data_IF_633748216277
#
_entry.id   IF_633748216277
#
_cell.length_a   1.000
_cell.length_b   1.000
_cell.length_c   1.000
_cell.angle_alpha   90.00
_cell.angle_beta   90.00
_cell.angle_gamma   90.00
#
_symmetry.space_group_name_H-M   'P 1'
#
loop_
_entity.id
_entity.type
_entity.pdbx_description
1 polymer ?
#
# COMPACT_ATOMS: atom_id res chain seq x y z
N UNK A 1 9.43 0.17 15.18
CA UNK A 1 8.26 1.76 15.47
C UNK A 1 8.79 2.28 13.91
N UNK A 2 10.05 2.52 13.58
CA UNK A 2 10.23 3.90 12.40
C UNK A 2 9.54 2.60 11.03
N UNK A 3 9.21 1.28 10.85
CA UNK A 3 8.97 0.72 9.90
C UNK A 3 7.35 0.63 9.75
N UNK A 4 6.71 0.66 10.79
CA UNK A 4 5.46 0.46 11.25
C UNK A 4 5.27 1.96 10.48
N UNK A 5 5.59 2.94 11.03
CA UNK A 5 5.72 4.46 9.94
C UNK A 5 5.74 4.30 8.69
N UNK A 6 6.98 4.07 8.22
CA UNK A 6 7.28 4.38 6.96
C UNK A 6 5.96 3.23 6.02
N UNK A 7 5.55 2.38 6.41
CA UNK A 7 4.82 1.29 5.87
C UNK A 7 3.28 2.11 5.86
N UNK A 8 3.00 2.73 7.24
CA UNK A 8 1.77 3.14 7.49
C UNK A 8 1.29 4.68 6.67
N UNK A 9 2.52 4.91 6.62
CA UNK A 9 2.65 6.61 5.71
C UNK A 9 2.57 5.93 4.18
N UNK A 10 3.01 5.27 4.05
CA UNK A 10 3.00 5.03 2.40
C UNK A 10 1.34 4.57 2.07
N UNK A 11 1.35 3.25 2.78
CA UNK A 11 -0.67 2.99 2.80
C UNK A 11 -1.61 3.96 2.97
N UNK A 12 -1.62 4.87 4.51
CA UNK A 12 -1.92 6.05 4.11
C UNK A 12 -2.37 6.89 3.01
N UNK A 13 -1.10 7.59 2.66
CA UNK A 13 -0.88 8.07 1.29
C UNK A 13 -1.19 8.01 0.27
N UNK A 14 -0.80 6.71 -0.07
CA UNK A 14 -1.58 5.88 -1.01
C UNK A 14 -3.16 6.23 -1.67
N UNK A 15 -4.12 5.49 -0.54
CA UNK A 15 -5.13 5.78 0.19
C UNK A 15 -5.64 7.20 -0.07
N UNK A 16 -4.99 7.85 0.48
CA UNK A 16 -5.17 9.46 0.58
C UNK A 16 -5.03 10.04 -0.97
N UNK A 17 -4.36 9.39 -1.61
CA UNK A 17 -4.14 10.02 -3.66
C UNK A 17 -5.38 9.55 -4.10
N UNK A 18 -5.69 8.32 -3.67
CA UNK A 18 -6.86 7.40 -4.37
C UNK A 18 -7.89 8.41 -4.24
N UNK A 19 -8.40 8.56 -2.90
CA UNK A 19 -9.68 9.60 -2.65
C UNK A 19 -9.46 10.45 -3.18
N UNK A 20 -7.84 10.98 -3.29
CA UNK A 20 -8.10 12.79 -3.39
C UNK A 20 -8.10 12.82 -4.85
N UNK A 21 -7.82 11.85 -6.13
CA UNK A 21 -7.50 11.63 -7.17
C UNK A 21 -9.62 11.46 -7.55
N UNK A 22 -10.15 10.46 -6.97
CA UNK A 22 -11.65 10.75 -7.15
C UNK A 22 -12.41 12.07 -6.76
N UNK A 23 -12.22 12.14 -5.49
CA UNK A 23 -12.45 13.76 -5.51
C UNK A 23 -12.39 15.29 -6.16
N UNK A 24 -11.19 15.33 -6.52
CA UNK A 24 -10.72 15.87 -7.85
C UNK A 24 -11.95 16.01 -9.20
N UNK A 25 -12.08 14.56 -9.38
CA UNK A 25 -12.34 14.18 -10.25
C UNK A 25 -14.00 15.14 -10.45
N UNK A 26 -14.53 14.20 -9.33
CA UNK A 26 -16.02 14.47 -8.91
C UNK A 26 -15.81 16.32 -8.82
N UNK A 27 -15.50 17.22 -8.17
CA UNK A 27 -14.78 18.91 -8.90
C UNK A 27 -14.72 19.14 -9.92
N UNK A 28 -14.22 18.59 -10.96
CA UNK A 28 -13.98 19.10 -12.13
C UNK A 28 -15.17 18.78 -12.92
N UNK A 29 -15.62 17.89 -13.24
CA UNK A 29 -17.20 17.54 -13.28
C UNK A 29 -18.61 18.16 -12.69
N UNK A 30 -18.15 18.96 -11.83
CA UNK A 30 -19.38 19.92 -11.37
C UNK A 30 -20.34 19.02 -10.50
N UNK A 31 -20.15 17.96 -10.04
CA UNK A 31 -20.84 16.91 -9.59
C UNK A 31 -20.15 16.93 -8.01
N UNK A 32 -20.12 18.16 -7.13
CA UNK A 32 -19.39 17.81 -5.89
C UNK A 32 -20.34 17.19 -4.84
N UNK A 33 -21.58 17.29 -5.06
CA UNK A 33 -22.51 16.66 -4.22
C UNK A 33 -22.31 14.90 -3.87
N UNK A 34 -21.63 14.47 -5.31
CA UNK A 34 -21.23 12.76 -4.79
C UNK A 34 -19.86 13.01 -3.91
N UNK A 35 -19.40 14.25 -3.87
CA UNK A 35 -18.21 13.76 -2.66
C UNK A 35 -18.62 13.33 -1.18
N UNK A 36 -19.60 13.46 -0.69
CA UNK A 36 -20.03 13.01 0.29
C UNK A 36 -19.96 11.53 0.16
N UNK A 37 -20.91 10.70 -0.90
CA UNK A 37 -20.53 9.24 -1.03
C UNK A 37 -19.15 8.77 -0.86
N UNK A 38 -18.31 9.42 -1.72
CA UNK A 38 -16.58 8.90 -1.27
C UNK A 38 -16.40 9.21 0.33
N UNK A 39 -16.78 10.07 0.46
CA UNK A 39 -16.47 9.93 2.27
C UNK A 39 -16.69 9.35 2.98
N UNK A 40 -18.66 8.76 2.72
CA UNK A 40 -18.74 7.65 3.45
C UNK A 40 -18.08 6.41 3.14
N UNK A 41 -17.86 5.73 2.28
CA UNK A 41 -17.01 4.79 1.55
C UNK A 41 -15.72 4.69 2.31
N UNK A 42 -15.10 5.79 2.30
CA UNK A 42 -13.82 6.07 2.94
C UNK A 42 -13.78 5.46 4.45
N UNK A 43 -14.66 6.67 5.44
CA UNK A 43 -15.07 6.40 6.73
C UNK A 43 -15.64 4.35 6.58
N UNK A 44 -16.44 4.32 5.97
CA UNK A 44 -16.35 2.30 5.78
C UNK A 44 -15.41 1.69 5.42
N UNK A 45 -14.30 1.96 5.02
CA UNK A 45 -13.30 1.19 4.43
C UNK A 45 -12.22 1.07 5.67
N UNK A 46 -12.03 2.39 6.35
CA UNK A 46 -11.21 2.61 7.52
C UNK A 46 -11.77 1.49 8.64
N UNK A 47 -13.00 1.66 8.88
CA UNK A 47 -14.08 1.12 10.18
C UNK A 47 -13.44 -0.87 9.19
N UNK A 48 -13.79 -1.09 7.92
CA UNK A 48 -13.78 -2.09 7.41
C UNK A 48 -12.04 -2.88 8.33
N UNK A 49 -11.54 -2.43 7.53
CA UNK A 49 -9.36 -2.34 7.84
C UNK A 49 -9.76 -2.65 9.22
N UNK A 50 -10.17 -1.83 10.34
CA UNK A 50 -9.98 -1.96 11.70
C UNK A 50 -10.63 -3.19 12.12
N UNK A 51 -12.09 -3.47 11.83
CA UNK A 51 -12.82 -5.03 11.96
C UNK A 51 -11.68 -5.92 11.38
N UNK A 52 -11.34 -6.40 10.24
CA UNK A 52 -10.60 -6.91 9.69
C UNK A 52 -8.92 -7.22 10.42
N UNK A 53 -8.79 -6.07 10.49
CA UNK A 53 -7.07 -6.09 12.04
C UNK A 53 -7.62 -6.63 12.75
N UNK A 54 -8.53 -6.39 13.95
CA UNK A 54 -8.68 -6.80 14.90
C UNK A 54 -8.91 -8.12 15.01
N UNK A 55 -10.08 -8.47 13.91
CA UNK A 55 -10.37 -10.33 13.68
C UNK A 55 -8.88 -10.85 13.42
N UNK A 56 -7.83 -10.92 12.73
CA UNK A 56 -7.21 -11.13 12.56
C UNK A 56 -5.86 -10.99 13.84
N UNK A 57 -5.96 -10.25 14.22
CA UNK A 57 -5.12 -9.95 15.89
C UNK A 57 -5.71 -11.28 16.67
N UNK A 58 -7.19 -10.87 16.88
CA UNK A 58 -7.13 -11.87 17.95
C UNK A 58 -7.14 -13.49 17.54
N UNK A 59 -7.24 -13.69 16.50
CA UNK A 59 -6.95 -14.96 15.75
C UNK A 59 -5.58 -15.32 15.66
N UNK A 60 -4.74 -14.63 15.33
CA UNK A 60 -3.28 -14.88 16.10
C UNK A 60 -2.73 -14.98 17.51
N UNK A 61 -3.43 -14.09 18.07
CA UNK A 61 -3.43 -13.83 19.66
C UNK A 61 -3.99 -15.57 19.95
N UNK A 62 -4.41 -16.54 19.92
CA UNK A 62 -5.16 -17.74 20.53
C UNK A 62 -4.52 -18.55 19.61
N UNK A 63 -3.10 -18.88 19.47
CA UNK A 63 -2.50 -19.80 18.48
C UNK A 63 -1.18 -19.76 19.93
N UNK A 64 -0.66 -20.98 19.86
CA UNK A 64 0.72 -21.34 20.60
C UNK A 64 2.03 -20.74 19.86
N UNK A 65 2.71 -20.59 20.70
CA UNK A 65 3.92 -19.49 20.65
C UNK A 65 4.86 -20.14 19.41
N UNK A 66 4.87 -21.96 18.89
CA UNK A 66 5.12 -22.55 17.86
C UNK A 66 5.16 -22.06 16.77
N UNK A 67 3.44 -22.00 17.00
CA UNK A 67 2.32 -21.51 15.29
C UNK A 67 2.41 -20.10 15.67
N UNK A 68 2.78 -19.54 16.31
CA UNK A 68 3.31 -17.92 16.03
C UNK A 68 4.22 -17.45 15.04
N UNK A 69 5.39 -18.25 15.53
CA UNK A 69 6.67 -17.85 14.38
C UNK A 69 6.52 -18.69 13.25
N UNK A 70 5.67 -19.21 13.14
CA UNK A 70 5.09 -20.21 11.79
C UNK A 70 4.42 -19.09 10.91
N UNK A 71 3.18 -18.81 11.76
CA UNK A 71 2.59 -17.57 11.39
C UNK A 71 3.10 -16.52 11.13
N UNK A 72 3.94 -15.63 11.69
CA UNK A 72 4.93 -14.93 11.43
C UNK A 72 5.88 -14.85 9.96
N UNK A 73 6.74 -16.12 9.79
CA UNK A 73 7.34 -16.61 8.91
C UNK A 73 5.98 -16.40 7.38
N UNK A 74 5.40 -17.09 7.32
CA UNK A 74 4.39 -17.18 6.19
C UNK A 74 3.74 -15.87 5.86
N UNK A 75 3.40 -15.10 6.83
CA UNK A 75 2.81 -13.50 7.02
C UNK A 75 3.65 -12.65 5.86
N UNK A 76 4.98 -12.89 6.30
CA UNK A 76 6.08 -11.88 6.22
C UNK A 76 6.26 -12.65 4.20
N UNK A 77 6.41 -13.62 4.07
CA UNK A 77 5.57 -14.09 2.32
C UNK A 77 5.03 -13.48 1.74
N UNK A 78 3.75 -13.52 2.50
CA UNK A 78 2.53 -13.09 1.77
C UNK A 78 2.49 -11.83 1.98
N UNK A 79 2.91 -11.17 2.36
CA UNK A 79 3.55 -9.68 2.38
C UNK A 79 4.74 -9.48 1.28
N UNK A 80 5.53 -9.90 1.24
CA UNK A 80 6.30 -9.50 -0.02
C UNK A 80 5.83 -10.05 -1.57
N UNK A 81 4.80 -10.62 -1.25
CA UNK A 81 3.88 -11.31 -2.56
C UNK A 81 2.89 -9.98 -2.77
N UNK A 82 2.19 -9.41 -1.88
CA UNK A 82 1.67 -8.56 -1.89
C UNK A 82 2.19 -7.38 -2.90
N UNK A 83 3.26 -6.72 -2.03
CA UNK A 83 4.51 -6.00 -2.37
C UNK A 83 4.82 -6.16 -4.21
N UNK A 84 5.57 -7.30 -3.98
CA UNK A 84 5.61 -7.73 -5.96
C UNK A 84 4.22 -7.44 -6.57
N UNK A 85 3.06 -7.84 -6.00
CA UNK A 85 2.10 -7.87 -6.71
C UNK A 85 1.59 -6.12 -7.34
N UNK A 86 1.87 -5.34 -6.46
CA UNK A 86 1.61 -3.93 -5.86
C UNK A 86 2.39 -3.07 -6.71
N UNK A 87 3.92 -3.84 -7.64
CA UNK A 87 4.96 -3.04 -8.30
C UNK A 87 4.29 -3.50 -9.41
N UNK A 88 3.74 -4.91 -9.90
CA UNK A 88 3.06 -5.28 -11.28
C UNK A 88 1.69 -4.15 -11.35
N UNK A 89 0.99 -4.35 -10.36
CA UNK A 89 -0.06 -3.27 -10.82
C UNK A 89 0.36 -1.65 -11.10
N UNK A 90 1.45 -0.98 -9.99
CA UNK A 90 1.71 0.42 -9.73
C UNK A 90 2.27 0.54 -11.61
N UNK A 91 2.78 -0.56 -12.36
CA UNK A 91 3.88 -0.51 -13.77
C UNK A 91 2.37 -0.76 -14.51
N UNK A 92 1.25 -1.45 -14.54
CA UNK A 92 0.31 -2.15 -15.17
C UNK A 92 -0.15 -0.68 -15.74
N UNK A 93 -1.24 0.08 -14.44
CA UNK A 93 -1.69 0.97 -14.20
C UNK A 93 -1.00 2.60 -14.64
N UNK A 94 0.05 2.77 -14.68
CA UNK A 94 0.40 3.91 -14.99
C UNK A 94 -0.36 5.00 -16.00
N UNK A 95 -0.88 4.14 -17.28
CA UNK A 95 -1.97 5.12 -17.96
C UNK A 95 -3.52 5.34 -17.71
N UNK A 96 -3.13 4.36 -16.46
CA UNK A 96 -4.79 4.55 -16.06
C UNK A 96 -5.38 5.76 -15.67
N UNK A 97 -4.59 7.17 -15.03
CA UNK A 97 -5.11 8.51 -15.44
C UNK A 97 -5.81 8.51 -16.75
N UNK A 98 -5.38 8.68 -17.62
CA UNK A 98 -6.00 8.69 -18.66
C UNK A 98 -7.40 8.10 -19.39
N UNK A 99 -7.07 6.75 -19.33
CA UNK A 99 -8.60 6.11 -19.37
C UNK A 99 -10.00 6.22 -18.30
N UNK A 100 -9.09 7.13 -17.13
CA UNK A 100 -10.58 7.26 -16.34
C UNK A 100 -11.54 8.23 -16.70
N UNK A 101 -10.92 8.92 -17.66
CA UNK A 101 -11.74 10.57 -18.51
C UNK A 101 -12.79 9.57 -19.59
N UNK A 102 -12.85 8.76 -20.05
CA UNK A 102 -13.77 7.82 -20.85
C UNK A 102 -14.72 7.02 -20.50
N UNK A 103 -14.73 6.86 -19.04
CA UNK A 103 -15.78 5.78 -18.84
C UNK A 103 -17.20 7.10 -17.42
N UNK A 104 -16.85 8.02 -17.43
CA UNK A 104 -17.71 8.95 -16.30
C UNK A 104 -18.72 9.56 -17.03
N UNK A 105 -18.70 9.00 -18.64
CA UNK A 105 -20.47 9.58 -19.19
C UNK A 105 -21.35 8.31 -19.12
N UNK A 106 -20.95 7.66 -18.67
CA UNK A 106 -22.08 6.71 -18.59
C UNK A 106 -22.57 6.13 -17.61
N UNK A 107 -23.92 6.28 -17.25
CA UNK A 107 -24.98 5.99 -16.00
C UNK A 107 -25.20 6.44 -14.76
N UNK A 108 -26.46 6.33 -14.32
CA UNK A 108 -27.28 6.44 -13.07
C UNK A 108 -26.88 6.10 -11.61
N UNK A 109 -26.13 4.89 -12.00
CA UNK A 109 -25.60 3.83 -10.92
C UNK A 109 -24.67 4.54 -10.07
N UNK A 110 -23.97 6.10 -10.40
CA UNK A 110 -23.23 6.57 -10.21
C UNK A 110 -22.80 7.08 -8.27
N UNK A 111 -23.42 6.75 -7.60
CA UNK A 111 -23.42 6.90 -6.33
C UNK A 111 -22.97 5.21 -5.34
N UNK A 112 -23.35 4.16 -5.46
CA UNK A 112 -23.09 3.03 -5.25
C UNK A 112 -21.67 2.68 -5.53
N UNK A 113 -21.53 3.12 -7.04
CA UNK A 113 -20.43 2.78 -7.57
C UNK A 113 -18.96 3.76 -6.62
N UNK A 114 -19.42 4.85 -6.98
CA UNK A 114 -18.47 5.82 -6.25
C UNK A 114 -17.89 5.30 -4.55
N UNK A 115 -19.33 4.86 -3.80
CA UNK A 115 -19.63 4.45 -2.66
C UNK A 115 -18.84 3.12 -2.56
N UNK A 116 -19.05 2.20 -3.20
CA UNK A 116 -17.93 0.64 -3.18
C UNK A 116 -16.56 1.11 -3.85
N UNK A 117 -16.01 1.87 -4.79
CA UNK A 117 -15.11 2.18 -5.43
C UNK A 117 -14.02 2.55 -4.19
N UNK A 118 -14.77 4.01 -3.90
CA UNK A 118 -13.71 4.50 -2.38
C UNK A 118 -13.59 3.00 -0.98
N UNK A 119 -14.49 2.78 -0.76
CA UNK A 119 -14.66 1.70 0.33
C UNK A 119 -13.60 0.51 0.03
N UNK A 120 -13.84 -0.04 -1.36
CA UNK A 120 -12.59 -1.54 -1.56
C UNK A 120 -11.32 -0.81 -2.23
N UNK A 121 -10.98 0.50 -2.29
CA UNK A 121 -10.09 1.07 -2.33
C UNK A 121 -8.75 1.20 -0.83
N UNK A 122 -9.98 1.76 0.14
CA UNK A 122 -9.34 2.12 1.38
C UNK A 122 -9.53 0.76 2.21
N UNK A 123 -10.19 0.02 1.96
CA UNK A 123 -9.70 -1.68 2.62
C UNK A 123 -8.53 -2.55 2.22
N UNK A 124 -8.66 -2.02 0.82
CA UNK A 124 -7.34 -3.11 0.32
C UNK A 124 -5.71 -2.52 0.60
N UNK A 125 -5.89 -0.81 1.10
CA UNK A 125 -4.47 -0.74 1.78
C UNK A 125 -4.35 -0.65 3.06
N UNK A 126 -5.63 -0.98 3.87
CA UNK A 126 -5.83 -1.01 5.37
C UNK A 126 -5.59 -2.93 5.59
N UNK A 127 -6.16 -3.24 4.69
CA UNK A 127 -5.61 -4.96 4.97
C UNK A 127 -4.62 -4.83 4.56
N UNK A 128 -3.44 -4.46 3.40
CA UNK A 128 -2.43 -4.70 3.59
C UNK A 128 -1.34 -4.16 4.89
N UNK A 129 -1.75 -2.94 4.96
CA UNK A 129 -1.16 -2.54 5.93
C UNK A 129 -1.40 -3.29 7.33
N UNK A 130 -2.71 -3.67 8.01
CA UNK A 130 -2.77 -4.82 8.77
C UNK A 130 -1.67 -6.38 8.69
N UNK A 131 -2.13 -6.72 7.54
CA UNK A 131 -0.87 -7.91 7.38
C UNK A 131 0.22 -7.85 7.05
N UNK A 132 0.84 -6.58 6.98
CA UNK A 132 2.16 -6.35 7.38
C UNK A 132 2.37 -6.14 8.71
N UNK A 133 1.66 -5.15 9.58
CA UNK A 133 1.74 -5.04 10.78
C UNK A 133 1.89 -6.44 11.95
N UNK A 134 1.04 -7.35 11.35
CA UNK A 134 0.68 -8.80 11.98
C UNK A 134 2.42 -9.55 11.75
N UNK A 135 3.26 -9.39 11.11
CA UNK A 135 5.05 -9.29 10.76
C UNK A 135 5.68 -9.13 11.88
N UNK A 136 4.85 -8.14 12.68
CA UNK A 136 5.62 -7.69 13.94
C UNK A 136 4.85 -8.05 15.46
N UNK A 137 4.74 -8.91 15.04
CA UNK A 137 3.33 -9.27 16.26
C UNK A 137 4.51 -9.51 17.38
N UNK A 138 6.01 -9.95 17.18
CA UNK A 138 6.79 -9.91 18.45
C UNK A 138 7.75 -8.40 18.67
N UNK A 139 7.13 -7.23 17.68
CA UNK A 139 7.51 -5.89 18.51
C UNK A 139 6.28 -5.85 19.77
N UNK A 140 6.41 -4.70 20.84
CA UNK A 140 5.54 -4.71 21.68
C UNK A 140 4.55 -3.88 20.74
N UNK A 141 3.13 -4.44 20.67
CA UNK A 141 1.92 -3.71 20.22
C UNK A 141 1.85 -2.31 20.27
N UNK A 142 2.26 -1.40 21.27
CA UNK A 142 1.87 -0.17 21.59
C UNK A 142 2.89 0.73 20.77
N UNK A 143 4.09 0.12 20.79
CA UNK A 143 4.70 0.60 19.40
C UNK A 143 4.94 0.65 18.08
N UNK A 144 4.58 -0.77 17.69
CA UNK A 144 3.62 -0.88 16.61
C UNK A 144 2.73 0.22 15.83
N UNK A 145 2.07 0.21 17.13
CA UNK A 145 0.90 1.01 16.63
C UNK A 145 0.92 2.50 16.53
N UNK A 146 1.62 3.08 18.08
CA UNK A 146 2.17 4.14 17.78
C UNK A 146 2.91 5.02 16.46
N UNK A 147 3.46 3.96 15.88
CA UNK A 147 4.41 4.46 14.49
C UNK A 147 3.50 4.35 13.31
N UNK A 148 2.13 3.51 13.72
CA UNK A 148 1.21 3.17 12.52
C UNK A 148 0.32 4.41 12.70
N UNK A 149 -0.24 5.04 13.95
CA UNK A 149 -0.94 6.17 13.93
C UNK A 149 0.01 7.20 13.11
N UNK A 150 1.29 7.76 13.95
CA UNK A 150 2.04 8.63 13.54
C UNK A 150 2.06 9.01 11.72
N UNK A 151 2.60 7.54 11.19
CA UNK A 151 2.56 7.71 9.79
C UNK A 151 1.28 7.86 9.04
N UNK A 152 0.20 7.48 9.58
CA UNK A 152 -1.15 7.79 8.67
C UNK A 152 -1.67 9.39 9.29
N UNK A 153 -1.34 10.12 10.22
CA UNK A 153 -1.23 11.47 10.31
C UNK A 153 -0.37 11.96 9.37
N UNK A 154 0.59 11.64 9.25
CA UNK A 154 1.55 12.09 8.52
C UNK A 154 1.38 12.19 6.98
N UNK A 155 0.81 10.92 6.83
CA UNK A 155 0.05 10.68 5.13
C UNK A 155 -1.27 11.52 4.92
N UNK A 156 -2.13 12.03 5.83
CA UNK A 156 -3.19 12.21 5.65
C UNK A 156 -2.55 14.13 5.54
N UNK A 157 -1.89 14.68 6.29
CA UNK A 157 -1.28 16.00 6.48
C UNK A 157 -0.58 16.19 4.94
N UNK A 158 0.56 15.39 4.42
CA UNK A 158 0.61 15.64 3.58
C UNK A 158 -0.34 15.64 2.29
N UNK A 159 -0.85 14.77 2.09
CA UNK A 159 -2.41 14.13 0.89
C UNK A 159 -2.88 15.82 1.13
N UNK A 160 -3.13 16.08 1.91
CA UNK A 160 -3.84 17.62 2.48
C UNK A 160 -3.01 19.06 1.96
N UNK A 161 -1.53 19.19 2.23
CA UNK A 161 -0.77 19.77 1.06
C UNK A 161 -0.99 19.84 0.30
N UNK A 162 -0.49 18.40 -0.75
CA UNK A 162 -0.19 18.18 -1.91
C UNK A 162 -2.23 18.77 -3.00
N UNK A 163 -3.70 18.76 -2.04
CA UNK A 163 -4.24 18.58 -2.64
C UNK A 163 -4.99 19.68 -2.27
N UNK A 164 -4.26 20.70 -1.51
CA UNK A 164 -4.61 21.95 -1.07
C UNK A 164 -3.75 22.97 -1.74
N UNK A 165 -2.81 22.70 -2.35
CA UNK A 165 -1.95 23.65 -3.08
C UNK A 165 -1.51 23.45 -4.44
N UNK A 166 -1.41 24.57 -5.07
CA UNK A 166 -1.64 24.50 -6.65
C UNK A 166 -0.04 23.77 -7.21
N UNK A 167 0.75 22.96 -6.53
CA UNK A 167 2.28 22.53 -6.75
C UNK A 167 1.45 21.51 -7.44
N UNK A 168 2.03 21.57 -9.03
CA UNK A 168 1.77 20.28 -10.08
C UNK A 168 3.28 19.65 -9.50
N UNK A 169 2.77 18.76 -8.42
CA UNK A 169 3.78 17.74 -8.11
C UNK A 169 3.65 16.57 -8.61
N UNK A 170 4.79 15.86 -9.26
CA UNK A 170 5.11 14.63 -10.37
C UNK A 170 4.69 13.39 -9.16
N UNK A 171 2.96 13.27 -9.48
CA UNK A 171 2.81 12.11 -8.82
C UNK A 171 3.88 10.73 -8.89
N UNK A 172 4.30 10.57 -10.43
CA UNK A 172 4.73 9.68 -11.28
C UNK A 172 6.29 9.57 -9.74
N UNK A 173 6.77 10.93 -9.52
CA UNK A 173 8.08 10.64 -8.75
C UNK A 173 7.97 10.92 -7.45
N UNK A 174 7.29 10.68 -6.89
CA UNK A 174 6.28 10.16 -5.24
C UNK A 174 6.02 8.39 -5.55
N UNK A 175 5.00 8.17 -6.27
CA UNK A 175 4.97 6.84 -6.01
C UNK A 175 6.56 5.96 -6.61
N UNK A 176 7.21 6.72 -7.63
CA UNK A 176 8.37 5.84 -7.65
C UNK A 176 9.27 5.99 -6.36
N UNK A 177 9.37 7.04 -5.63
CA UNK A 177 10.45 7.13 -4.32
C UNK A 177 9.91 6.33 -3.18
N UNK A 178 8.22 6.01 -3.12
CA UNK A 178 7.77 5.16 -2.45
C UNK A 178 8.27 3.64 -2.44
N UNK A 179 7.77 3.64 -4.46
CA UNK A 179 7.93 1.94 -4.89
C UNK A 179 9.53 1.66 -4.68
N UNK A 180 10.40 2.50 -4.62
CA UNK A 180 11.88 2.08 -4.04
C UNK A 180 12.20 1.32 -2.87
N UNK A 181 11.66 2.31 -2.34
CA UNK A 181 11.50 1.54 -0.44
C UNK A 181 11.39 0.29 -0.55
N UNK A 182 9.92 0.73 -1.05
CA UNK A 182 8.58 -0.90 -0.92
C UNK A 182 9.89 -1.86 -1.45
N UNK A 183 10.46 -1.90 -2.71
CA UNK A 183 10.85 -3.08 -3.50
C UNK A 183 12.46 -3.51 -2.30
N UNK A 184 13.02 -2.45 -1.61
CA UNK A 184 13.97 -2.91 -0.28
C UNK A 184 13.12 -4.00 0.62
N UNK A 185 11.47 -3.21 1.66
CA UNK A 185 11.30 -3.62 2.50
C UNK A 185 10.47 -5.24 1.79
N UNK A 186 10.11 -5.35 0.63
CA UNK A 186 9.80 -6.47 0.74
C UNK A 186 10.70 -7.44 0.07
N UNK A 187 12.02 -7.33 -0.41
CA UNK A 187 13.10 -8.18 -0.27
C UNK A 187 13.55 -8.28 1.16
N UNK A 188 14.05 -7.93 2.13
CA UNK A 188 14.05 -7.83 3.56
C UNK A 188 13.00 -8.93 3.84
N UNK A 189 11.81 -8.77 4.27
CA UNK A 189 10.57 -9.26 4.55
C UNK A 189 10.55 -10.93 3.60
N UNK A 190 11.01 -11.14 2.26
CA UNK A 190 10.75 -11.96 1.50
C UNK A 190 11.67 -13.25 1.89
N UNK A 191 13.15 -12.31 2.26
CA UNK A 191 14.60 -13.27 3.00
C UNK A 191 14.23 -13.87 4.10
N UNK A 192 13.98 -12.92 4.90
CA UNK A 192 13.73 -12.93 6.47
C UNK A 192 12.43 -14.60 6.18
N UNK A 193 10.78 -14.32 5.67
CA UNK A 193 10.40 -15.04 5.48
C UNK A 193 10.79 -16.68 5.28
N UNK A 194 11.56 -16.70 4.37
CA UNK A 194 12.26 -18.27 3.52
C UNK A 194 13.52 -18.85 4.38
N UNK A 195 14.12 -17.59 4.74
CA UNK A 195 15.24 -18.27 5.46
C UNK A 195 14.27 -18.68 7.13
N UNK A 196 13.65 -17.98 7.91
CA UNK A 196 12.95 -18.64 9.21
C UNK A 196 12.16 -19.63 8.41
N UNK A 197 11.39 -19.92 7.68
CA UNK A 197 10.73 -21.44 7.27
C UNK A 197 11.66 -22.07 6.43
N UNK A 198 13.04 -22.42 6.17
CA UNK A 198 13.58 -23.07 6.03
C UNK A 198 14.91 -23.74 6.72
N UNK A 199 14.63 -22.72 8.47
CA UNK A 199 15.10 -22.92 9.26
C UNK A 199 16.53 -22.67 8.77
N UNK A 200 17.46 -21.84 7.69
CA UNK A 200 18.75 -21.41 7.27
C UNK A 200 19.28 -20.71 7.55
N UNK A 201 19.75 -19.88 8.34
CA UNK A 201 20.49 -19.21 9.04
C UNK A 201 22.09 -18.96 8.69
N UNK A 202 21.97 -19.30 6.61
CA UNK A 202 22.94 -18.62 6.37
C UNK A 202 23.26 -17.23 5.59
N UNK A 203 24.18 -16.46 6.03
CA UNK A 203 24.59 -15.10 5.37
C UNK A 203 24.00 -15.12 3.86
N UNK A 204 24.90 -16.08 3.31
CA UNK A 204 24.72 -15.88 1.98
C UNK A 204 23.15 -16.62 1.45
N UNK A 205 21.81 -17.73 1.86
CA UNK A 205 21.42 -17.78 1.35
C UNK A 205 20.25 -16.09 1.90
N UNK A 206 20.28 -15.76 2.74
CA UNK A 206 19.59 -14.21 2.93
C UNK A 206 20.00 -12.93 1.73
N UNK A 207 21.20 -12.45 1.70
CA UNK A 207 21.72 -11.97 0.57
C UNK A 207 20.82 -12.55 -0.96
N UNK A 208 20.96 -13.93 -0.86
CA UNK A 208 20.62 -14.52 -2.67
C UNK A 208 18.80 -14.17 -2.54
N UNK A 209 18.08 -14.72 -1.32
CA UNK A 209 16.82 -14.55 -1.32
C UNK A 209 15.85 -12.98 -1.61
N UNK A 210 16.92 -12.14 -0.92
CA UNK A 210 17.22 -10.52 -1.30
C UNK A 210 17.09 -10.14 -2.50
N UNK A 211 18.49 -10.39 -3.16
CA UNK A 211 18.68 -10.27 -4.33
C UNK A 211 17.73 -10.60 -5.42
N UNK A 212 17.18 -12.14 -5.28
CA UNK A 212 16.00 -12.59 -5.86
C UNK A 212 14.57 -11.83 -5.91
N UNK A 213 14.20 -11.18 -4.85
CA UNK A 213 13.38 -10.27 -4.74
C UNK A 213 13.74 -9.11 -5.50
N UNK A 214 14.79 -8.25 -5.07
CA UNK A 214 15.02 -6.82 -5.29
C UNK A 214 15.39 -6.76 -6.77
N UNK A 215 15.96 -7.48 -7.34
CA UNK A 215 16.58 -7.03 -8.96
C UNK A 215 15.73 -6.95 -9.79
N UNK A 216 14.55 -8.30 -9.87
CA UNK A 216 13.00 -8.24 -10.48
C UNK A 216 12.26 -7.05 -10.54
N UNK A 217 12.10 -6.92 -9.30
CA UNK A 217 11.74 -5.44 -8.78
C UNK A 217 11.71 -3.99 -9.39
N UNK A 218 13.12 -3.66 -8.75
CA UNK A 218 13.80 -2.41 -9.46
C UNK A 218 13.44 -2.88 -10.52
N UNK A 219 13.91 -3.79 -11.38
CA UNK A 219 13.92 -3.94 -13.19
C UNK A 219 12.31 -3.44 -13.46
N UNK A 220 11.81 -3.73 -12.66
CA UNK A 220 9.94 -3.61 -13.02
C UNK A 220 9.58 -1.99 -12.94
N UNK A 221 10.08 -1.28 -11.74
CA UNK A 221 9.91 -0.05 -11.14
C UNK A 221 10.45 0.99 -12.34
N UNK A 222 11.87 0.77 -12.85
CA UNK A 222 12.89 1.42 -13.36
C UNK A 222 12.97 1.27 -15.00
N UNK A 223 12.07 0.05 -15.68
CA UNK A 223 12.05 -0.26 -16.70
C UNK A 223 11.51 1.18 -17.71
N UNK A 224 10.39 1.77 -17.37
CA UNK A 224 10.36 2.67 -18.39
C UNK A 224 10.86 4.12 -18.18
N UNK A 225 11.93 4.12 -16.86
CA UNK A 225 13.03 5.62 -17.37
C UNK A 225 13.57 4.74 -18.15
N UNK A 226 14.61 3.88 -17.88
CA UNK A 226 15.51 3.14 -19.17
C UNK A 226 14.62 3.20 -20.72
N UNK A 227 13.91 3.11 -20.16
CA UNK A 227 13.00 3.58 -21.78
C UNK A 227 13.18 4.39 -22.23
N UNK A 228 12.86 5.78 -21.60
CA UNK A 228 13.04 7.05 -22.06
C UNK A 228 14.60 7.63 -22.23
N UNK A 229 15.18 7.18 -21.43
CA UNK A 229 16.84 7.72 -21.54
C UNK A 229 17.44 6.94 -23.30
N UNK A 230 17.02 5.87 -23.38
CA UNK A 230 17.42 5.20 -24.05
C UNK A 230 16.53 5.32 -25.89
N UNK A 231 15.95 6.40 -26.03
CA UNK A 231 15.02 7.34 -27.20
C UNK A 231 15.63 8.57 -26.85
N UNK A 232 16.07 9.57 -26.03
CA UNK A 232 16.97 10.45 -25.76
C UNK A 232 18.55 10.53 -25.99
N UNK A 233 18.91 9.10 -26.44
CA UNK A 233 20.58 9.14 -26.40
C UNK A 233 20.04 8.41 -27.98
#
# INVERSE_FOLDING_TARGET
>A
MLDSLFLSFREGLEAALIIGIILATLSQLNRKHLAKVVGFGTIAGVIGSLILGWGLFTFAQSISHEAEEIMEAVMRIVAAGLIAYFILWLHRNQQVAGKIKGQTEKSSSSKIGLFLLAFLSVIREGMELMVFNMTKISESAGTVALGSIIGIIAAALVAFVIFKTTIKLNLSLIFKALGLILVFLGGEMFAEGIVELLETHSEAMEILFLAVFIVPALFILLKDDMARFRRAA
#
